data_IF_628177821361
#
_entry.id   IF_628177821361
#
_cell.length_a   1.000
_cell.length_b   1.000
_cell.length_c   1.000
_cell.angle_alpha   90.00
_cell.angle_beta   90.00
_cell.angle_gamma   90.00
#
_symmetry.space_group_name_H-M   'P 1'
#
loop_
_entity.id
_entity.type
_entity.pdbx_description
1 polymer ?
#
# COMPACT_ATOMS: atom_id res chain seq x y z
N UNK A 1 1.08 -3.05 37.90
CA UNK A 1 1.88 -3.05 37.22
C UNK A 1 2.87 -1.95 36.91
N UNK A 2 4.25 -2.14 37.07
CA UNK A 2 5.26 -1.66 37.12
C UNK A 2 5.64 -1.08 35.26
N UNK A 3 6.05 -0.18 35.16
CA UNK A 3 6.57 0.60 33.88
C UNK A 3 7.72 -0.77 33.57
N UNK A 4 7.26 -1.16 32.49
CA UNK A 4 8.22 -2.13 31.43
C UNK A 4 9.61 -0.99 31.19
N UNK A 5 10.12 -1.02 31.62
CA UNK A 5 11.51 -0.21 31.74
C UNK A 5 11.93 -0.45 30.02
N UNK A 6 12.02 0.29 29.12
CA UNK A 6 12.62 -0.18 27.77
C UNK A 6 13.70 -0.84 27.62
N UNK A 7 14.18 -2.22 26.92
CA UNK A 7 15.18 -3.45 27.46
C UNK A 7 16.03 -2.24 26.33
N UNK A 8 17.12 -2.57 27.18
CA UNK A 8 18.79 -1.63 26.68
C UNK A 8 18.86 -3.34 25.94
N UNK A 9 18.46 -3.48 24.58
CA UNK A 9 18.75 -4.61 23.76
C UNK A 9 20.32 -4.03 23.36
N UNK A 10 20.86 -4.91 23.23
CA UNK A 10 22.63 -4.70 23.02
C UNK A 10 22.74 -4.26 21.65
N UNK A 11 23.75 -3.01 21.36
CA UNK A 11 23.86 -2.35 20.03
C UNK A 11 24.09 -2.99 19.29
N UNK A 12 24.81 -3.92 19.07
CA UNK A 12 25.33 -5.03 18.20
C UNK A 12 24.10 -5.87 17.45
N UNK A 13 22.71 -6.22 18.79
CA UNK A 13 21.89 -6.35 18.35
C UNK A 13 20.95 -5.33 17.45
N UNK A 14 21.03 -4.53 17.66
CA UNK A 14 20.05 -3.49 17.27
C UNK A 14 20.82 -2.60 15.29
N UNK A 15 21.88 -2.69 15.61
CA UNK A 15 22.66 -2.63 14.61
C UNK A 15 22.73 -3.72 13.78
N UNK A 16 22.55 -5.45 13.80
CA UNK A 16 22.45 -6.01 12.85
C UNK A 16 21.11 -6.37 12.41
N UNK A 17 19.91 -5.86 13.43
CA UNK A 17 18.65 -5.24 12.79
C UNK A 17 18.59 -4.72 11.80
N UNK A 18 19.10 -3.24 12.03
CA UNK A 18 19.09 -2.45 11.12
C UNK A 18 19.60 -2.91 9.44
N UNK A 19 20.90 -3.32 9.80
CA UNK A 19 21.76 -4.21 8.72
C UNK A 19 20.54 -4.98 7.89
N UNK A 20 20.21 -5.50 8.56
CA UNK A 20 18.86 -6.48 7.64
C UNK A 20 17.54 -6.03 7.35
N UNK A 21 17.32 -5.31 7.81
CA UNK A 21 16.22 -4.17 7.71
C UNK A 21 16.43 -3.83 6.19
N UNK A 22 17.57 -3.04 6.08
CA UNK A 22 18.33 -2.29 5.13
C UNK A 22 18.15 -3.47 3.89
N UNK A 23 19.22 -4.51 4.01
CA UNK A 23 19.72 -5.31 2.94
C UNK A 23 18.30 -5.84 1.97
N UNK A 24 17.12 -6.51 2.83
CA UNK A 24 16.00 -7.18 2.24
C UNK A 24 15.28 -6.16 2.04
N UNK A 25 15.02 -4.77 2.02
CA UNK A 25 14.19 -3.73 1.55
C UNK A 25 14.81 -3.11 0.35
N UNK A 26 13.80 -3.07 -0.70
CA UNK A 26 14.44 -2.56 -1.89
C UNK A 26 15.05 -1.11 -1.95
N UNK A 27 15.86 -1.36 -2.54
CA UNK A 27 16.35 0.52 -2.39
C UNK A 27 15.51 1.53 -3.29
N UNK A 28 15.05 0.87 -4.16
CA UNK A 28 14.44 2.56 -5.03
C UNK A 28 12.73 2.49 -4.77
N UNK A 29 12.39 1.78 -3.44
CA UNK A 29 11.01 2.08 -2.98
C UNK A 29 10.77 3.32 -2.53
N UNK A 30 10.03 3.94 -2.85
CA UNK A 30 9.30 5.31 -2.28
C UNK A 30 9.02 5.13 -1.14
N UNK A 31 8.41 4.01 -0.53
CA UNK A 31 8.52 3.64 1.16
C UNK A 31 9.45 3.30 1.29
N UNK A 32 10.68 2.83 1.55
CA UNK A 32 11.69 2.76 1.90
C UNK A 32 11.62 2.73 3.45
N UNK A 33 11.62 4.17 3.57
CA UNK A 33 11.66 4.86 5.54
C UNK A 33 10.80 3.83 6.25
N UNK A 34 9.40 3.90 5.72
CA UNK A 34 8.17 3.25 6.11
C UNK A 34 8.27 1.63 6.32
N UNK A 35 8.69 0.93 5.60
CA UNK A 35 9.46 -0.46 5.27
C UNK A 35 10.35 -0.52 6.52
N UNK A 36 11.47 0.24 6.38
CA UNK A 36 12.73 -0.21 7.26
C UNK A 36 12.06 -0.11 8.94
N UNK A 37 11.08 0.73 9.15
CA UNK A 37 10.37 1.44 10.00
C UNK A 37 10.03 0.04 10.80
N UNK A 38 9.21 -0.70 10.06
CA UNK A 38 8.18 -1.64 10.07
C UNK A 38 8.80 -3.10 10.59
N UNK A 39 10.31 -3.20 9.69
CA UNK A 39 10.74 -4.14 9.98
C UNK A 39 11.32 -4.16 11.69
N UNK A 40 11.84 -3.12 11.82
CA UNK A 40 12.75 -2.97 13.25
C UNK A 40 11.66 -3.03 14.16
N UNK A 41 10.67 -1.89 14.29
CA UNK A 41 9.65 -2.42 15.11
C UNK A 41 9.02 -3.78 15.33
N UNK A 42 8.90 -4.45 14.50
CA UNK A 42 8.37 -5.53 14.50
C UNK A 42 9.64 -6.79 15.57
N UNK A 43 11.19 -6.50 15.44
CA UNK A 43 11.84 -6.75 16.17
C UNK A 43 12.44 -6.60 17.93
N UNK A 44 12.31 -4.84 17.66
CA UNK A 44 12.59 -4.08 18.40
C UNK A 44 11.64 -3.58 19.49
N UNK A 45 10.03 -3.37 19.09
CA UNK A 45 9.18 -2.10 19.30
C UNK A 45 9.38 -0.78 18.88
N UNK A 46 8.29 -0.22 18.96
CA UNK A 46 8.75 1.10 19.06
C UNK A 46 8.79 2.09 20.39
N UNK A 47 9.08 1.12 21.24
CA UNK A 47 8.88 1.98 22.49
C UNK A 47 8.20 2.83 23.28
N UNK A 48 6.47 2.36 22.61
CA UNK A 48 5.31 3.40 23.03
C UNK A 48 4.90 2.90 24.14
N UNK A 49 3.79 3.38 24.57
CA UNK A 49 3.29 2.55 26.01
C UNK A 49 1.70 2.26 25.72
N UNK A 50 1.89 1.16 24.79
CA UNK A 50 0.54 0.30 23.69
C UNK A 50 0.30 -0.07 22.99
N UNK A 51 1.91 -0.51 22.49
CA UNK A 51 2.17 -1.18 21.29
C UNK A 51 2.42 -2.64 21.35
N UNK A 52 2.35 -3.88 20.76
CA UNK A 52 3.35 -5.01 21.56
C UNK A 52 4.61 -4.91 21.09
N UNK A 53 5.28 -5.54 22.26
CA UNK A 53 6.51 -5.16 22.45
C UNK A 53 7.04 -6.37 21.09
N UNK A 54 8.72 -5.80 20.60
CA UNK A 54 8.76 -6.56 19.22
C UNK A 54 9.71 -7.76 20.21
N UNK A 55 9.98 -8.98 19.60
CA UNK A 55 10.52 -9.99 19.95
C UNK A 55 11.59 -10.62 20.18
N UNK A 56 12.83 -9.66 20.30
CA UNK A 56 13.96 -9.65 21.10
C UNK A 56 13.66 -8.66 22.34
N UNK A 57 12.55 -7.97 22.63
CA UNK A 57 12.69 -7.02 23.75
C UNK A 57 11.61 -7.94 24.37
N UNK A 58 10.64 -8.86 23.94
CA UNK A 58 10.02 -9.57 25.03
C UNK A 58 10.74 -10.82 25.28
N UNK A 59 11.41 -11.34 24.66
CA UNK A 59 12.19 -12.48 24.61
C UNK A 59 13.56 -11.98 25.34
N UNK A 60 14.44 -11.33 25.55
CA UNK A 60 15.62 -10.66 25.79
C UNK A 60 16.59 -12.01 25.80
N UNK A 61 16.81 -12.31 24.66
CA UNK A 61 17.71 -13.04 24.37
C UNK A 61 18.65 -12.57 22.82
N UNK A 62 20.02 -13.28 23.05
CA UNK A 62 20.58 -12.90 21.73
C UNK A 62 20.66 -13.93 20.94
N UNK A 63 20.19 -13.85 19.79
CA UNK A 63 19.47 -15.01 18.24
C UNK A 63 20.27 -16.25 18.26
N UNK A 64 21.62 -16.25 19.03
CA UNK A 64 21.91 -17.38 18.91
C UNK A 64 21.29 -18.73 19.77
N UNK A 65 20.34 -17.58 21.11
CA UNK A 65 20.13 -18.49 22.11
C UNK A 65 18.72 -19.06 22.24
N UNK A 66 17.85 -18.29 20.86
CA UNK A 66 16.81 -18.33 20.53
C UNK A 66 16.06 -19.80 20.45
N UNK A 67 15.17 -20.05 20.93
CA UNK A 67 14.59 -21.59 20.97
C UNK A 67 12.83 -21.39 19.91
N UNK A 68 12.46 -22.41 19.49
CA UNK A 68 10.96 -22.63 18.80
C UNK A 68 10.40 -22.36 20.02
N UNK A 69 10.34 -22.46 20.99
CA UNK A 69 9.28 -22.18 22.16
C UNK A 69 9.25 -20.28 22.31
N UNK A 70 10.12 -20.30 22.38
CA UNK A 70 10.53 -18.77 22.97
C UNK A 70 9.46 -17.94 21.47
N UNK A 71 9.53 -18.39 20.39
CA UNK A 71 8.74 -18.20 19.30
C UNK A 71 7.25 -18.08 19.64
N UNK A 72 6.96 -19.41 19.78
CA UNK A 72 5.19 -19.89 20.44
C UNK A 72 4.94 -18.52 21.62
N UNK A 73 5.92 -18.42 22.42
CA UNK A 73 5.54 -17.49 23.74
C UNK A 73 5.31 -16.51 23.20
N UNK A 74 6.10 -15.43 21.80
CA UNK A 74 5.63 -14.42 21.44
C UNK A 74 4.65 -14.12 20.96
N UNK A 75 4.07 -15.66 20.11
CA UNK A 75 3.00 -15.73 18.96
C UNK A 75 2.02 -15.74 20.01
N UNK A 76 1.38 -16.17 21.35
CA UNK A 76 0.88 -16.40 22.30
C UNK A 76 0.98 -14.78 22.87
N UNK A 77 2.09 -14.29 23.53
CA UNK A 77 1.83 -12.90 23.48
C UNK A 77 1.24 -11.98 22.48
N UNK A 78 1.51 -12.03 21.34
CA UNK A 78 1.01 -11.20 20.15
C UNK A 78 -0.87 -11.61 20.31
N UNK A 79 -1.22 -12.53 19.97
CA UNK A 79 -2.74 -12.68 20.25
C UNK A 79 -3.25 -11.98 21.76
N UNK A 80 -2.74 -11.97 22.94
CA UNK A 80 -3.06 -11.36 24.14
C UNK A 80 -3.12 -10.09 23.96
N UNK A 81 -2.53 -9.55 22.96
CA UNK A 81 -2.47 -7.84 23.08
C UNK A 81 -3.52 -7.63 21.43
N UNK A 82 -4.21 -8.66 21.53
CA UNK A 82 -5.46 -8.80 20.49
C UNK A 82 -5.01 -8.22 19.00
N UNK A 83 -3.90 -8.82 18.86
CA UNK A 83 -3.58 -8.66 16.95
C UNK A 83 -4.02 -9.84 16.09
N UNK A 84 -4.63 -9.44 15.30
CA UNK A 84 -5.07 -10.54 14.37
C UNK A 84 -4.40 -11.18 14.08
N UNK A 85 -4.65 -12.79 13.85
CA UNK A 85 -3.56 -14.11 13.18
C UNK A 85 -2.91 -13.52 11.86
N UNK A 86 -3.48 -12.48 11.34
CA UNK A 86 -2.59 -12.14 9.52
C UNK A 86 -1.94 -11.23 10.35
N UNK A 87 -1.97 -10.09 11.24
CA UNK A 87 -0.68 -9.56 12.12
C UNK A 87 0.20 -9.91 12.86
N UNK A 88 -0.26 -11.15 13.29
CA UNK A 88 0.77 -12.17 14.33
C UNK A 88 1.58 -12.88 12.98
N UNK A 89 1.37 -13.47 12.45
CA UNK A 89 1.74 -14.53 10.94
C UNK A 89 3.11 -13.71 10.39
N UNK A 90 2.83 -11.72 10.13
CA UNK A 90 3.26 -11.55 9.73
C UNK A 90 4.58 -10.56 10.24
N UNK A 91 4.29 -10.78 11.69
CA UNK A 91 5.45 -10.50 12.72
C UNK A 91 6.31 -11.67 12.45
N UNK A 92 5.91 -12.68 13.05
CA UNK A 92 6.43 -13.85 12.67
C UNK A 92 7.51 -14.21 11.70
N UNK A 93 6.81 -13.63 10.08
CA UNK A 93 7.40 -14.09 8.80
C UNK A 93 8.73 -13.31 8.75
N UNK A 94 8.33 -11.96 9.82
CA UNK A 94 9.90 -10.46 9.76
C UNK A 94 10.53 -11.52 10.65
N UNK A 95 10.73 -12.04 11.72
CA UNK A 95 11.79 -12.58 12.50
C UNK A 95 12.18 -13.58 11.76
N UNK A 96 11.55 -15.21 11.31
CA UNK A 96 12.04 -15.96 9.94
C UNK A 96 13.26 -15.07 8.83
N UNK A 97 12.77 -14.07 8.20
CA UNK A 97 13.54 -13.38 7.33
C UNK A 97 14.90 -12.73 8.12
N UNK A 98 14.82 -12.38 9.46
CA UNK A 98 16.10 -11.95 9.82
C UNK A 98 16.91 -13.17 10.06
N UNK A 99 16.16 -14.53 10.62
CA UNK A 99 17.29 -15.35 10.68
C UNK A 99 17.82 -15.85 9.52
N UNK A 100 16.82 -16.35 8.48
CA UNK A 100 17.34 -16.63 7.07
C UNK A 100 18.42 -15.53 6.80
N UNK A 101 18.46 -14.09 6.71
CA UNK A 101 19.52 -13.04 6.64
C UNK A 101 20.60 -13.34 7.39
N UNK A 102 20.80 -13.86 8.95
CA UNK A 102 21.68 -13.73 9.56
C UNK A 102 22.41 -15.63 9.16
N UNK A 103 21.84 -16.38 8.86
CA UNK A 103 21.95 -17.99 8.46
C UNK A 103 22.85 -17.47 6.97
N UNK A 104 22.91 -16.32 5.91
CA UNK A 104 22.90 -16.19 4.92
C UNK A 104 24.94 -15.32 5.18
N UNK A 105 24.75 -14.38 6.01
CA UNK A 105 25.52 -13.77 6.47
C UNK A 105 26.80 -14.53 6.84
N UNK A 106 28.26 -14.58 6.11
CA UNK A 106 29.20 -15.35 6.70
C UNK A 106 30.10 -15.39 8.05
N UNK A 107 29.62 -13.93 8.68
CA UNK A 107 29.99 -13.96 10.22
C UNK A 107 28.91 -14.42 11.31
N UNK A 108 27.72 -14.66 10.64
CA UNK A 108 26.74 -15.54 11.71
C UNK A 108 26.24 -16.94 11.83
N UNK A 109 26.58 -17.28 10.30
CA UNK A 109 26.11 -18.68 9.78
C UNK A 109 26.39 -19.75 10.61
N UNK A 110 27.86 -19.71 11.35
CA UNK A 110 28.36 -20.51 11.97
C UNK A 110 27.98 -20.72 13.43
N UNK A 111 27.12 -19.74 14.12
CA UNK A 111 26.36 -19.50 15.30
C UNK A 111 25.24 -19.60 14.97
N UNK A 112 24.10 -19.52 13.92
CA UNK A 112 23.14 -19.39 13.68
C UNK A 112 22.79 -20.33 12.93
N UNK A 113 22.91 -21.58 13.49
CA UNK A 113 22.85 -23.15 12.27
C UNK A 113 21.10 -23.55 11.95
N UNK A 114 19.76 -22.80 12.56
CA UNK A 114 18.52 -22.77 12.27
C UNK A 114 17.48 -22.24 12.56
N UNK A 115 16.92 -21.64 11.80
CA UNK A 115 15.97 -20.28 12.21
C UNK A 115 14.77 -20.98 12.84
N UNK A 116 14.73 -20.95 13.91
CA UNK A 116 13.83 -21.18 15.19
C UNK A 116 12.57 -20.99 14.50
N UNK A 117 12.02 -20.15 13.74
CA UNK A 117 10.67 -20.12 13.52
C UNK A 117 10.13 -21.03 12.65
N UNK A 118 11.27 -22.29 11.89
CA UNK A 118 10.56 -23.13 10.90
C UNK A 118 10.23 -23.96 11.38
N UNK A 119 10.54 -24.47 12.85
CA UNK A 119 9.68 -25.24 13.94
C UNK A 119 8.63 -24.98 14.57
N UNK A 120 8.41 -23.49 14.43
CA UNK A 120 7.22 -23.29 15.74
C UNK A 120 6.45 -21.86 15.14
N UNK A 121 6.58 -22.27 13.27
CA UNK A 121 6.03 -21.19 12.31
C UNK A 121 4.34 -21.19 13.01
N UNK A 122 3.34 -20.60 13.10
CA UNK A 122 1.56 -20.45 13.08
C UNK A 122 1.54 -21.06 11.50
N UNK A 123 0.21 -21.55 11.17
CA UNK A 123 -0.19 -21.55 10.05
C UNK A 123 -0.63 -20.62 9.46
N UNK A 124 0.02 -20.29 7.98
CA UNK A 124 -0.65 -19.55 7.52
C UNK A 124 -2.41 -19.19 7.86
N UNK A 125 -2.78 -18.14 7.62
CA UNK A 125 -4.15 -17.79 7.98
C UNK A 125 -4.81 -18.17 6.55
N UNK A 126 -5.22 -18.87 6.51
CA UNK A 126 -6.33 -19.11 5.18
C UNK A 126 -6.82 -17.45 4.51
N UNK A 127 -6.55 -17.52 3.66
CA UNK A 127 -6.90 -16.31 2.93
C UNK A 127 -8.38 -16.38 2.56
N UNK A 128 -9.17 -16.50 3.82
CA UNK A 128 -10.81 -16.79 3.92
C UNK A 128 -10.94 -14.70 4.28
N UNK A 129 -11.72 -13.98 3.33
CA UNK A 129 -12.72 -13.51 3.32
C UNK A 129 -13.00 -12.37 4.54
N UNK A 130 -12.25 -11.77 4.81
CA UNK A 130 -12.39 -11.14 5.99
C UNK A 130 -13.39 -9.64 5.50
N UNK A 131 -14.06 -9.03 6.49
CA UNK A 131 -14.70 -8.17 5.52
C UNK A 131 -13.80 -6.95 4.59
N UNK A 132 -12.79 -7.19 5.47
CA UNK A 132 -11.78 -6.34 5.08
C UNK A 132 -11.07 -6.39 3.18
N UNK A 133 -11.14 -7.98 2.80
CA UNK A 133 -11.36 -8.41 1.57
C UNK A 133 -12.63 -8.46 0.85
N UNK A 134 -13.46 -7.86 1.38
CA UNK A 134 -14.74 -7.98 0.39
C UNK A 134 -14.67 -6.97 -0.31
N UNK A 135 -15.42 -6.94 -1.40
CA UNK A 135 -15.74 -5.82 -2.62
C UNK A 135 -16.39 -4.92 -1.69
N UNK A 136 -16.60 -3.53 -1.80
CA UNK A 136 -17.72 -2.74 -1.52
C UNK A 136 -18.83 -3.14 -2.58
N UNK A 137 -19.91 -3.06 -2.25
CA UNK A 137 -21.40 -2.75 -2.65
C UNK A 137 -21.15 -1.71 -3.99
N UNK A 138 -21.88 -1.60 -4.90
CA UNK A 138 -22.05 0.01 -5.88
C UNK A 138 -22.47 0.86 -5.20
N UNK A 139 -23.95 0.96 -4.05
CA UNK A 139 -24.24 1.51 -2.96
C UNK A 139 -23.11 2.46 -2.19
N UNK A 140 -22.08 1.57 -1.56
CA UNK A 140 -21.30 2.12 -1.07
C UNK A 140 -19.98 2.57 -1.47
N UNK A 141 -19.63 2.34 -2.82
CA UNK A 141 -18.52 2.93 -3.55
C UNK A 141 -18.96 4.28 -3.88
N UNK A 142 -20.49 4.46 -4.46
CA UNK A 142 -21.24 5.71 -4.89
C UNK A 142 -21.20 6.30 -3.84
N UNK A 143 -21.66 5.87 -2.30
CA UNK A 143 -21.70 6.89 -1.15
C UNK A 143 -20.78 7.45 -0.43
N UNK A 144 -19.11 6.60 -0.77
CA UNK A 144 -17.93 7.16 -0.77
C UNK A 144 -17.78 8.36 -1.33
N UNK A 145 -18.08 8.17 -3.03
CA UNK A 145 -17.20 9.08 -3.84
C UNK A 145 -18.06 10.41 -4.06
N UNK A 146 -19.48 10.25 -3.29
CA UNK A 146 -20.70 11.50 -3.44
C UNK A 146 -19.90 12.30 -2.42
N UNK A 147 -19.58 11.39 -0.74
CA UNK A 147 -19.48 12.22 0.20
C UNK A 147 -18.05 12.52 -0.12
N UNK A 148 -16.95 12.18 -0.65
CA UNK A 148 -16.03 12.86 -0.65
C UNK A 148 -15.83 14.15 -1.79
N UNK A 149 -16.85 13.97 -2.94
CA UNK A 149 -16.87 14.97 -3.45
C UNK A 149 -17.54 16.73 -2.98
N UNK A 150 -18.65 16.10 -2.04
CA UNK A 150 -19.29 17.16 -1.34
C UNK A 150 -18.21 17.74 -0.51
N UNK A 151 -17.22 16.99 0.14
CA UNK A 151 -16.05 17.60 1.03
C UNK A 151 -15.08 18.72 -0.04
N UNK A 152 -15.33 18.78 -1.51
CA UNK A 152 -14.25 19.45 -2.32
C UNK A 152 -14.66 20.66 -2.46
N UNK A 153 -13.61 21.56 -1.77
CA UNK A 153 -13.84 23.51 -1.96
C UNK A 153 -12.16 23.90 -2.18
N UNK A 154 -12.41 24.96 -2.31
CA UNK A 154 -10.69 25.48 -2.40
C UNK A 154 -10.01 25.82 -1.05
N UNK A 155 -10.57 26.00 0.10
CA UNK A 155 -10.31 26.13 1.34
C UNK A 155 -10.10 23.88 1.81
N UNK A 156 -10.40 23.10 0.34
CA UNK A 156 -10.01 21.82 1.59
C UNK A 156 -9.37 21.04 0.47
N UNK A 157 -8.50 21.33 -0.19
CA UNK A 157 -7.29 20.85 -1.14
C UNK A 157 -7.29 19.20 -0.42
N UNK A 158 -7.18 19.39 0.45
CA UNK A 158 -6.87 17.56 1.02
C UNK A 158 -8.20 16.85 -0.02
N UNK A 159 -9.48 17.19 0.14
CA UNK A 159 -10.52 16.56 -0.31
C UNK A 159 -10.74 16.24 -2.16
N UNK A 160 -10.22 17.33 -2.31
CA UNK A 160 -10.27 17.13 -3.47
C UNK A 160 -9.03 16.94 -4.31
N UNK A 161 -7.92 16.43 -3.79
CA UNK A 161 -6.72 15.47 -4.12
C UNK A 161 -7.41 14.01 -3.55
N UNK A 162 -8.11 14.14 -2.38
CA UNK A 162 -8.26 12.74 -2.02
C UNK A 162 -9.42 12.12 -2.98
N UNK A 163 -10.33 13.09 -3.60
CA UNK A 163 -11.14 12.75 -4.46
C UNK A 163 -10.68 12.42 -6.04
N UNK A 164 -9.82 13.28 -6.41
CA UNK A 164 -8.93 12.50 -7.71
C UNK A 164 -8.21 11.36 -7.82
N UNK A 165 -8.12 10.79 -5.63
CA UNK A 165 -6.93 9.48 -5.63
C UNK A 165 -8.14 8.45 -5.86
N UNK A 166 -9.28 8.97 -5.24
CA UNK A 166 -10.45 7.80 -5.33
C UNK A 166 -11.09 7.51 -6.23
N UNK A 167 -10.83 8.43 -7.75
CA UNK A 167 -11.19 8.07 -8.86
C UNK A 167 -10.51 7.10 -9.63
N UNK A 168 -9.04 7.79 -9.50
CA UNK A 168 -8.11 6.58 -10.17
C UNK A 168 -8.22 5.56 -9.29
N UNK A 169 -8.25 5.23 -8.14
CA UNK A 169 -8.41 3.55 -7.23
C UNK A 169 -9.67 3.17 -8.14
N UNK A 170 -10.59 3.47 -8.30
CA UNK A 170 -12.03 2.94 -8.58
C UNK A 170 -11.69 3.13 -10.23
N UNK A 171 -11.43 3.79 -11.12
CA UNK A 171 -11.24 3.82 -12.58
C UNK A 171 -9.72 2.39 -12.80
N UNK A 172 -9.33 1.95 -12.30
CA UNK A 172 -7.85 1.15 -13.03
C UNK A 172 -8.18 0.21 -11.99
N UNK A 173 -8.46 -0.03 -10.80
CA UNK A 173 -8.24 -0.92 -9.61
C UNK A 173 -6.56 -1.71 -9.22
N UNK A 174 -5.70 -0.68 -9.77
CA UNK A 174 -4.58 -0.39 -9.09
C UNK A 174 -4.18 -0.47 -7.93
N UNK A 175 -2.66 -0.95 -7.25
CA UNK A 175 -2.57 -1.54 -6.08
C UNK A 175 -2.23 -0.08 -5.27
N UNK A 176 -2.40 0.04 -4.02
CA UNK A 176 -2.02 1.12 -3.24
C UNK A 176 -1.05 2.23 -3.77
N UNK A 177 0.38 1.69 -3.63
CA UNK A 177 1.63 2.30 -4.25
C UNK A 177 1.88 2.43 -5.65
N UNK A 178 1.40 2.15 -7.02
CA UNK A 178 0.83 2.24 -8.13
C UNK A 178 0.33 3.33 -8.67
N UNK A 179 -0.85 4.30 -7.49
CA UNK A 179 -1.32 5.45 -8.06
C UNK A 179 -0.91 6.58 -6.49
N UNK A 180 -0.49 6.32 -5.58
CA UNK A 180 0.05 7.29 -4.49
C UNK A 180 1.50 7.76 -4.56
N UNK A 181 2.35 7.19 -5.34
CA UNK A 181 3.45 7.61 -5.67
C UNK A 181 3.86 7.59 -7.00
N UNK A 182 2.41 8.20 -7.52
CA UNK A 182 2.78 8.57 -9.04
C UNK A 182 3.67 10.08 -9.35
N UNK A 183 4.24 10.43 -9.87
CA UNK A 183 5.06 11.15 -10.10
C UNK A 183 4.56 12.21 -11.57
N UNK A 184 4.81 12.72 -11.68
CA UNK A 184 4.77 13.79 -13.30
C UNK A 184 4.95 13.04 -14.64
N UNK A 185 5.85 12.24 -14.41
CA UNK A 185 6.77 11.27 -15.60
C UNK A 185 5.61 9.90 -16.12
N UNK A 186 4.89 9.62 -14.80
CA UNK A 186 3.73 8.55 -15.05
C UNK A 186 2.55 9.23 -15.49
N UNK A 187 2.01 10.07 -15.81
CA UNK A 187 0.95 10.69 -16.42
C UNK A 187 1.33 11.41 -17.49
N UNK A 188 0.16 10.89 -18.80
CA UNK A 188 0.24 11.79 -19.88
C UNK A 188 -1.39 12.09 -20.22
N UNK A 189 -1.99 13.19 -20.09
CA UNK A 189 -2.83 13.83 -20.18
C UNK A 189 -3.32 14.04 -21.71
N UNK A 190 -4.53 13.67 -22.05
CA UNK A 190 -5.38 13.04 -23.66
C UNK A 190 -6.26 14.38 -23.83
N UNK A 191 -7.31 14.28 -24.64
CA UNK A 191 -8.63 14.69 -25.40
C UNK A 191 -9.53 13.85 -24.40
N UNK A 192 -9.48 12.33 -24.60
CA UNK A 192 -10.17 11.32 -24.16
C UNK A 192 -10.35 10.78 -23.22
N UNK A 193 -8.81 11.16 -22.06
CA UNK A 193 -9.22 10.68 -20.82
C UNK A 193 -7.40 10.81 -20.32
N UNK A 194 -6.70 10.20 -20.00
CA UNK A 194 -5.34 10.35 -19.77
C UNK A 194 -4.83 8.62 -19.76
N UNK A 195 -3.37 8.44 -19.98
CA UNK A 195 -2.46 7.32 -19.87
C UNK A 195 -1.51 7.37 -18.37
N UNK A 196 -1.95 6.34 -17.99
CA UNK A 196 -1.04 5.87 -16.68
C UNK A 196 0.41 5.35 -17.24
N UNK A 197 1.31 5.63 -16.55
CA UNK A 197 2.56 4.66 -16.47
C UNK A 197 2.75 4.12 -15.41
N UNK A 198 2.73 2.81 -15.09
CA UNK A 198 3.19 2.04 -14.06
C UNK A 198 3.78 1.68 -13.87
N UNK A 199 4.83 1.16 -12.70
CA UNK A 199 5.40 0.38 -12.87
C UNK A 199 4.96 -1.05 -11.78
N UNK A 200 4.66 -2.26 -12.32
CA UNK A 200 3.93 -3.69 -12.20
C UNK A 200 5.30 -4.08 -11.10
N UNK A 201 4.43 -5.15 -10.73
CA UNK A 201 5.90 -6.26 -9.35
C UNK A 201 6.30 -6.95 -10.67
N UNK A 202 7.50 -6.73 -10.10
CA UNK A 202 9.03 -7.09 -11.00
C UNK A 202 9.50 -6.05 -11.81
N UNK A 203 9.08 -4.79 -12.19
CA UNK A 203 9.97 -3.30 -12.26
C UNK A 203 9.65 -3.37 -14.10
N UNK A 204 8.74 -4.19 -14.44
CA UNK A 204 8.58 -4.07 -15.38
C UNK A 204 7.02 -2.20 -15.58
N UNK A 205 7.73 -1.63 -16.52
CA UNK A 205 6.73 -0.18 -16.54
C UNK A 205 5.40 -1.05 -17.76
N UNK A 206 4.44 -0.45 -17.41
CA UNK A 206 3.19 -0.37 -18.46
C UNK A 206 2.52 1.18 -18.53
N UNK A 207 2.56 1.78 -19.68
CA UNK A 207 1.61 2.11 -19.98
C UNK A 207 0.16 1.73 -20.39
N UNK A 208 -0.83 2.53 -19.47
CA UNK A 208 -2.66 1.60 -19.92
C UNK A 208 -3.61 3.28 -20.16
N UNK A 209 -4.00 3.13 -20.73
CA UNK A 209 -5.00 4.10 -21.11
C UNK A 209 -6.42 4.13 -20.19
N UNK A 210 -6.91 5.37 -19.81
CA UNK A 210 -7.88 5.62 -18.56
C UNK A 210 -8.99 6.57 -19.41
N UNK A 211 -10.09 6.27 -20.07
CA UNK A 211 -10.55 6.72 -20.91
C UNK A 211 -12.45 7.62 -20.36
N UNK A 212 -12.34 7.27 -18.76
CA UNK A 212 -13.02 7.85 -17.74
C UNK A 212 -12.31 9.15 -17.46
N UNK A 213 -13.14 10.12 -18.71
CA UNK A 213 -13.06 11.82 -18.35
C UNK A 213 -13.13 12.29 -17.08
N UNK A 214 -14.02 11.91 -15.80
CA UNK A 214 -13.90 12.33 -14.70
C UNK A 214 -13.06 12.10 -14.14
N UNK A 215 -11.75 10.78 -14.31
CA UNK A 215 -10.82 10.96 -13.80
C UNK A 215 -9.44 12.06 -14.24
N UNK A 216 -9.88 11.87 -15.53
CA UNK A 216 -8.77 13.28 -15.62
C UNK A 216 -9.63 14.96 -15.23
N UNK A 217 -10.52 15.04 -15.64
CA UNK A 217 -11.40 16.28 -15.04
C UNK A 217 -11.19 16.08 -13.14
N UNK A 218 -11.25 15.39 -12.34
CA UNK A 218 -10.88 15.33 -10.87
C UNK A 218 -9.55 15.90 -11.09
N UNK A 219 -8.53 15.04 -11.86
CA UNK A 219 -7.05 15.79 -11.95
C UNK A 219 -6.83 17.16 -12.09
N UNK A 220 -7.35 17.44 -12.84
CA UNK A 220 -7.47 18.68 -13.49
C UNK A 220 -8.38 19.53 -12.27
N UNK A 221 -9.30 19.04 -12.03
CA UNK A 221 -9.58 20.12 -10.88
C UNK A 221 -8.45 20.56 -9.56
N UNK A 222 -7.71 19.18 -9.01
CA UNK A 222 -6.81 19.06 -8.42
C UNK A 222 -5.86 20.07 -8.18
N UNK A 223 -5.30 20.11 -9.46
CA UNK A 223 -4.42 20.71 -10.15
C UNK A 223 -4.34 22.20 -10.30
N UNK A 224 -5.43 22.67 -10.41
CA UNK A 224 -5.82 24.22 -10.44
C UNK A 224 -6.27 25.05 -9.19
N UNK A 225 -6.49 23.52 -7.87
CA UNK A 225 -7.38 24.25 -7.01
C UNK A 225 -5.67 23.94 -6.02
N UNK A 226 -4.51 23.26 -6.47
CA UNK A 226 -3.61 23.42 -6.17
C UNK A 226 -2.22 24.37 -6.79
N UNK A 227 -2.83 25.04 -7.35
CA UNK A 227 -2.09 26.20 -7.98
C UNK A 227 -0.88 25.47 -8.83
N UNK A 228 -1.09 24.36 -9.45
CA UNK A 228 0.13 23.70 -10.37
C UNK A 228 -0.55 23.14 -11.85
N UNK A 229 -1.74 23.86 -12.31
CA UNK A 229 -2.14 23.90 -13.73
C UNK A 229 -1.27 24.26 -14.50
N UNK A 230 -1.36 25.99 -13.85
CA UNK A 230 -0.62 26.88 -14.64
C UNK A 230 0.82 26.52 -15.08
N UNK A 231 1.09 25.38 -14.12
CA UNK A 231 3.09 25.46 -14.14
C UNK A 231 3.30 24.30 -15.38
N UNK A 232 1.51 23.36 -15.92
CA UNK A 232 1.87 22.46 -16.99
C UNK A 232 2.15 22.80 -18.50
N UNK A 233 1.09 24.43 -18.32
CA UNK A 233 1.52 25.03 -19.72
C UNK A 233 2.68 25.85 -19.66
N UNK A 234 2.78 26.48 -18.31
CA UNK A 234 4.28 27.52 -18.85
C UNK A 234 5.92 26.36 -18.81
N UNK A 235 5.97 25.19 -19.05
CA UNK A 235 7.10 23.70 -18.73
C UNK A 235 7.97 24.47 -17.62
N UNK A 236 7.76 25.46 -16.40
CA UNK A 236 8.09 26.20 -15.91
C UNK A 236 8.83 25.50 -14.21
N UNK A 237 7.80 24.90 -13.78
CA UNK A 237 8.61 24.43 -12.22
C UNK A 237 8.00 22.87 -11.78
N UNK A 238 7.25 21.96 -12.72
CA UNK A 238 7.36 20.69 -11.97
C UNK A 238 8.48 19.64 -13.20
N UNK A 239 9.15 19.02 -12.28
CA UNK A 239 10.48 18.57 -12.67
C UNK A 239 9.43 17.03 -12.83
N UNK A 240 10.17 16.18 -13.64
CA UNK A 240 9.41 15.14 -14.05
C UNK A 240 9.10 13.91 -12.88
N UNK A 241 10.16 13.72 -12.02
CA UNK A 241 10.23 13.23 -10.50
C UNK A 241 9.68 13.78 -9.48
N UNK A 242 8.67 14.80 -9.37
CA UNK A 242 8.10 15.30 -8.63
C UNK A 242 6.75 14.50 -8.10
N UNK A 243 6.52 14.40 -7.06
CA UNK A 243 5.43 13.85 -6.63
C UNK A 243 3.81 14.54 -7.50
N UNK A 244 2.78 13.67 -7.41
CA UNK A 244 1.98 14.14 -8.34
C UNK A 244 1.09 14.02 -7.40
N UNK A 245 0.67 13.62 -6.35
CA UNK A 245 -0.22 14.25 -4.98
C UNK A 245 0.78 14.51 -3.73
N UNK A 246 0.02 15.97 -3.67
CA UNK A 246 0.93 16.59 -2.57
C UNK A 246 0.14 16.69 -1.28
N UNK A 247 0.93 16.59 0.23
CA UNK A 247 0.37 17.07 1.53
C UNK A 247 -0.15 18.45 1.71
N UNK A 248 -1.32 18.83 2.30
CA UNK A 248 -1.89 19.93 2.45
C UNK A 248 -2.15 20.06 4.08
N UNK A 249 -1.37 19.30 4.59
CA UNK A 249 -2.05 19.63 5.85
C UNK A 249 -0.42 21.08 6.55
N UNK A 250 -1.06 21.94 7.16
CA UNK A 250 -0.26 22.94 7.70
C UNK A 250 0.89 23.03 8.07
N UNK A 251 1.70 21.53 8.22
CA UNK A 251 3.38 21.31 8.21
C UNK A 251 3.56 21.18 7.15
N UNK A 252 3.34 20.54 5.70
CA UNK A 252 3.78 20.05 4.50
C UNK A 252 3.45 21.39 3.38
N UNK A 253 2.22 22.11 3.77
CA UNK A 253 1.68 23.42 2.69
C UNK A 253 2.19 23.14 1.17
N UNK A 254 2.00 22.05 0.66
CA UNK A 254 1.70 21.44 -0.39
C UNK A 254 3.29 20.85 -0.84
N UNK A 255 4.35 20.93 0.01
CA UNK A 255 5.76 21.03 -0.81
C UNK A 255 6.19 19.65 -0.51
N UNK A 256 5.50 18.55 0.06
CA UNK A 256 5.81 17.44 0.19
C UNK A 256 4.34 16.19 -0.31
N UNK A 257 5.04 14.80 -0.53
CA UNK A 257 4.22 14.34 -1.35
C UNK A 257 3.32 13.64 -0.25
N UNK A 258 2.30 13.50 0.00
CA UNK A 258 1.01 12.25 0.50
C UNK A 258 1.32 10.90 0.80
N UNK A 259 1.53 10.71 2.06
CA UNK A 259 1.74 9.50 2.52
C UNK A 259 0.95 8.39 2.75
N UNK A 260 1.45 7.35 2.14
CA UNK A 260 -0.11 5.81 2.12
C UNK A 260 -0.62 6.04 3.48
N UNK A 261 -0.17 6.02 4.81
CA UNK A 261 -0.68 6.28 5.87
C UNK A 261 -1.34 7.51 6.36
N UNK A 262 -1.58 8.57 5.72
CA UNK A 262 -2.10 9.39 5.52
C UNK A 262 -3.27 9.67 4.99
N UNK A 263 -3.07 9.18 3.47
CA UNK A 263 -4.50 8.85 2.90
C UNK A 263 -5.48 8.03 3.25
N UNK A 264 -4.93 7.11 4.01
CA UNK A 264 -5.69 5.57 4.39
C UNK A 264 -6.37 5.75 5.50
N UNK A 265 -5.27 6.57 6.05
CA UNK A 265 -6.46 7.70 7.45
C UNK A 265 -7.43 8.26 7.13
N UNK A 266 -7.34 9.27 6.23
CA UNK A 266 -8.06 10.17 5.70
C UNK A 266 -9.28 9.64 5.26
N UNK A 267 -8.91 8.23 4.23
CA UNK A 267 -10.08 7.15 3.68
C UNK A 267 -10.78 6.68 4.79
N UNK A 268 -10.20 6.07 6.00
CA UNK A 268 -11.47 5.82 6.72
C UNK A 268 -12.04 6.76 7.87
N UNK A 269 -11.90 7.92 7.78
CA UNK A 269 -12.72 9.22 8.55
C UNK A 269 -13.81 9.02 7.12
N UNK A 270 -13.39 9.28 6.26
CA UNK A 270 -14.57 9.46 4.95
C UNK A 270 -15.46 8.74 4.93
N UNK A 271 -15.28 7.56 5.32
CA UNK A 271 -16.29 6.31 5.04
C UNK A 271 -17.18 6.06 6.89
N UNK A 272 -16.16 6.41 7.70
CA UNK A 272 -16.97 6.77 8.95
C UNK A 272 -18.03 7.79 8.84
N UNK A 273 -17.77 8.74 8.63
CA UNK A 273 -18.74 10.31 8.38
C UNK A 273 -19.65 9.84 7.29
N UNK A 274 -19.67 9.11 6.03
CA UNK A 274 -20.46 8.26 5.25
C UNK A 274 -21.30 7.59 6.15
N UNK A 275 -21.27 7.05 6.99
CA UNK A 275 -21.70 5.88 7.57
C UNK A 275 -21.27 4.36 7.40
N UNK A 276 -20.25 4.57 6.57
CA UNK A 276 -20.05 3.21 5.70
C UNK A 276 -19.07 1.99 6.80
N UNK A 277 -18.59 2.41 8.07
CA UNK A 277 -17.58 1.63 8.78
C UNK A 277 -16.54 1.81 8.24
N UNK A 278 -15.63 0.47 8.23
CA UNK A 278 -14.41 0.07 8.41
C UNK A 278 -13.91 0.22 6.87
N UNK A 279 -13.72 0.73 5.94
CA UNK A 279 -12.97 0.36 4.72
C UNK A 279 -11.94 0.26 4.75
N UNK A 280 -11.39 -0.53 3.92
CA UNK A 280 -9.89 -0.54 3.84
C UNK A 280 -9.67 -0.33 2.07
N UNK A 281 -8.82 0.84 1.46
CA UNK A 281 -8.30 0.53 0.36
C UNK A 281 -7.99 -0.17 -0.67
N UNK A 282 -7.61 -1.92 0.35
CA UNK A 282 -8.19 -2.44 -1.03
C UNK A 282 -9.04 -3.15 -1.63
N UNK A 283 -10.28 -2.77 -0.88
CA UNK A 283 -11.29 -2.96 -1.32
C UNK A 283 -11.74 -2.22 -2.87
N UNK A 284 -11.21 -1.10 -2.91
CA UNK A 284 -11.74 -0.59 -4.42
C UNK A 284 -11.46 -1.53 -5.56
N UNK A 285 -9.75 -1.72 -5.27
CA UNK A 285 -9.86 -2.95 -6.47
C UNK A 285 -10.56 -4.59 -6.62
N UNK A 286 -10.84 -4.43 -5.38
CA UNK A 286 -11.67 -5.99 -4.90
C UNK A 286 -13.13 -5.75 -6.12
N UNK A 287 -13.58 -3.83 -5.55
CA UNK A 287 -15.05 -3.81 -6.74
C UNK A 287 -14.79 -3.56 -7.40
N UNK A 288 -13.40 -2.85 -8.46
CA UNK A 288 -12.86 -2.94 -9.62
C UNK A 288 -13.30 -4.32 -10.30
N UNK A 289 -12.55 -5.83 -9.56
CA UNK A 289 -12.86 -6.67 -10.01
C UNK A 289 -14.16 -7.49 -10.26
N UNK A 290 -14.59 -7.00 -9.22
CA UNK A 290 -16.15 -7.16 -8.90
C UNK A 290 -16.91 -6.95 -9.91
N UNK A 291 -16.76 -5.96 -10.23
CA UNK A 291 -17.48 -5.26 -11.39
C UNK A 291 -17.51 -5.17 -12.71
N UNK A 292 -16.09 -5.83 -12.65
CA UNK A 292 -15.44 -6.32 -14.30
C UNK A 292 -15.80 -7.40 -14.38
N UNK A 293 -15.70 -8.11 -13.51
CA UNK A 293 -16.28 -9.78 -13.40
C UNK A 293 -17.89 -10.01 -14.04
N UNK A 294 -18.82 -9.18 -13.30
CA UNK A 294 -20.12 -9.19 -13.31
C UNK A 294 -20.69 -8.31 -14.74
N UNK A 295 -20.00 -7.84 -15.26
CA UNK A 295 -20.08 -6.93 -16.63
C UNK A 295 -19.26 -7.67 -17.75
N UNK A 296 -18.48 -8.31 -17.62
CA UNK A 296 -17.65 -9.58 -18.79
C UNK A 296 -17.59 -10.44 -18.45
N UNK A 297 -18.20 -11.11 -17.86
CA UNK A 297 -18.19 -12.83 -17.48
C UNK A 297 -16.52 -12.99 -17.24
N UNK A 298 -16.26 -12.60 -17.56
CA UNK A 298 -14.51 -13.26 -18.35
C UNK A 298 -13.29 -12.75 -17.02
N UNK A 299 -13.00 -14.10 -16.21
CA UNK A 299 -12.21 -13.93 -15.30
C UNK A 299 -10.50 -13.30 -16.20
N UNK A 300 -10.05 -13.29 -17.23
CA UNK A 300 -8.83 -12.53 -18.39
C UNK A 300 -9.32 -11.55 -17.99
N UNK A 301 -10.66 -10.93 -18.38
CA UNK A 301 -11.00 -9.24 -17.93
C UNK A 301 -10.64 -8.64 -16.94
N UNK A 302 -11.38 -9.71 -15.38
CA UNK A 302 -10.81 -9.52 -14.58
C UNK A 302 -9.00 -8.98 -14.10
N UNK A 303 -8.86 -10.11 -14.70
CA UNK A 303 -6.93 -10.71 -14.52
C UNK A 303 -6.00 -9.44 -15.31
N UNK A 304 -6.56 -8.79 -16.36
CA UNK A 304 -6.17 -7.76 -17.21
C UNK A 304 -6.55 -6.81 -16.27
N UNK A 305 -7.43 -6.12 -15.99
CA UNK A 305 -7.55 -4.66 -15.49
C UNK A 305 -6.81 -4.82 -13.84
N UNK A 306 -6.74 -5.78 -13.29
CA UNK A 306 -5.98 -6.02 -12.31
C UNK A 306 -4.57 -5.75 -12.25
N UNK A 307 -3.54 -6.29 -13.52
CA UNK A 307 -2.55 -6.09 -14.05
C UNK A 307 -1.47 -7.19 -13.41
N UNK A 308 -2.12 -8.87 -13.17
CA UNK A 308 -1.71 -9.97 -12.78
C UNK A 308 -0.75 -10.24 -13.41
N UNK A 309 0.40 -10.64 -13.36
CA UNK A 309 1.70 -10.53 -14.29
C UNK A 309 1.47 -12.32 -14.49
N UNK A 310 0.72 -13.47 -13.77
CA UNK A 310 1.05 -14.80 -13.94
C UNK A 310 -0.39 -15.28 -14.06
N UNK A 311 -0.42 -15.51 -15.53
CA UNK A 311 -1.43 -16.70 -16.14
C UNK A 311 0.16 -17.46 -16.11
N UNK A 312 0.15 -18.96 -15.62
CA UNK A 312 0.75 -20.27 -15.88
C UNK A 312 1.51 -19.63 -17.47
N UNK A 313 3.08 -19.71 -17.70
CA UNK A 313 3.50 -19.56 -17.98
C UNK A 313 3.45 -20.59 -19.64
N UNK A 314 3.26 -19.25 -20.81
CA UNK A 314 3.23 -19.78 -22.23
C UNK A 314 2.29 -19.37 -22.87
N UNK A 315 2.63 -17.82 -23.61
CA UNK A 315 2.13 -17.43 -24.68
C UNK A 315 2.18 -15.96 -24.95
N UNK A 316 2.78 -15.57 -24.16
CA UNK A 316 2.77 -13.55 -24.56
C UNK A 316 4.07 -13.19 -24.84
N UNK A 317 4.81 -14.11 -25.55
CA UNK A 317 6.00 -13.71 -25.96
C UNK A 317 6.02 -12.30 -27.01
N UNK A 318 4.43 -11.51 -27.69
CA UNK A 318 4.82 -10.49 -28.47
C UNK A 318 4.26 -9.17 -28.20
N UNK A 319 4.47 -8.92 -27.16
CA UNK A 319 3.63 -7.50 -26.95
C UNK A 319 5.01 -6.44 -26.21
N UNK A 320 6.35 -6.35 -27.05
CA UNK A 320 6.83 -5.26 -26.85
C UNK A 320 6.17 -3.99 -27.22
N UNK A 321 6.54 -3.11 -26.20
CA UNK A 321 5.40 -1.40 -26.66
C UNK A 321 4.34 -1.67 -27.30
N UNK A 322 2.95 -1.71 -26.92
CA UNK A 322 1.83 -1.51 -27.08
C UNK A 322 1.02 -0.49 -25.88
N UNK A 323 0.38 0.77 -25.65
CA UNK A 323 -0.30 1.17 -24.88
C UNK A 323 -1.48 0.29 -24.31
N UNK A 324 -1.39 -0.21 -23.48
CA UNK A 324 -2.79 -1.10 -22.95
C UNK A 324 -4.04 -0.07 -23.18
N UNK A 325 -4.90 -0.24 -23.92
CA UNK A 325 -5.99 0.23 -24.44
C UNK A 325 -7.07 0.20 -23.23
N UNK A 326 -7.75 0.85 -22.71
CA UNK A 326 -8.57 0.67 -21.45
C UNK A 326 -10.00 0.03 -22.18
N UNK A 327 -10.70 -0.69 -21.33
CA UNK A 327 -11.72 -0.96 -22.16
C UNK A 327 -12.94 -1.11 -20.90
N UNK A 328 -12.76 -0.63 -19.62
CA UNK A 328 -13.53 -0.86 -18.49
C UNK A 328 -14.00 0.47 -17.35
N UNK A 329 -13.09 1.98 -17.50
CA UNK A 329 -12.86 2.67 -16.70
C UNK A 329 -15.01 3.59 -17.15
N UNK A 330 -14.47 3.79 -17.94
CA UNK A 330 -16.27 4.19 -18.67
C UNK A 330 -17.62 3.60 -18.04
N UNK A 331 -17.60 2.03 -18.23
CA UNK A 331 -18.19 1.36 -17.36
C UNK A 331 -18.62 1.48 -16.37
N UNK A 332 -17.40 1.55 -15.46
CA UNK A 332 -17.51 1.72 -13.97
C UNK A 332 -17.77 3.19 -13.20
N UNK A 333 -17.19 3.93 -14.53
CA UNK A 333 -17.85 5.51 -14.10
C UNK A 333 -19.26 5.25 -14.10
N UNK A 334 -20.17 5.03 -15.21
CA UNK A 334 -21.84 4.79 -15.12
C UNK A 334 -22.20 4.39 -14.35
N UNK A 335 -21.75 3.08 -14.02
CA UNK A 335 -22.18 2.31 -12.95
C UNK A 335 -21.71 2.97 -11.06
N UNK A 336 -20.60 3.83 -11.01
CA UNK A 336 -21.38 4.60 -9.96
C UNK A 336 -21.38 5.83 -9.77
N UNK A 337 -22.32 6.19 -11.37
CA UNK A 337 -23.15 7.37 -11.12
C UNK A 337 -21.92 8.56 -11.26
N UNK A 338 -20.83 8.36 -11.36
CA UNK A 338 -19.97 10.04 -11.55
C UNK A 338 -18.91 10.29 -12.82
N UNK A 339 -19.87 9.82 -13.98
CA UNK A 339 -19.77 10.53 -15.14
C UNK A 339 -20.12 11.87 -15.65
N UNK A 340 -19.00 12.53 -15.04
CA UNK A 340 -18.95 14.41 -15.49
C UNK A 340 -17.65 14.79 -15.68
#
# INVERSE_FOLDING_TARGET
>A
MQPVRQPDLPPVLLNAIALWADATTNADSARRADLLRDKQTALVGDGDNGSAAGFFTLVNKAPQHVTPLDVKNWQAYLEQMGLSPASVYARISRLSSFYKWLMDEPRFRQRIPINPVDLARPKAPKAYQSEKSRALSDNDARTLLHYVRSLCSQDNLSAVRDYALLRFYFATGKRRSEIIELTWRDIALTDEGLVLHTQEKGGLYRATEVLDIGVRNALIAYLIASERWDDLEAEALLEPGDPLWLRHDRAAKGQQAVTSHGFVKMLKKYAQEAGLGDIHLHQTRHTVARMVGEDSGDLHAVQTVLGHQHLSTTRVYLERISVKRDRHSQAIARRLDVDE
#
